data_IF_712151770732
#
_entry.id   IF_712151770732
#
_cell.length_a   1.000
_cell.length_b   1.000
_cell.length_c   1.000
_cell.angle_alpha   90.00
_cell.angle_beta   90.00
_cell.angle_gamma   90.00
#
_symmetry.space_group_name_H-M   'P 1'
#
loop_
_entity.id
_entity.type
_entity.pdbx_description
1 polymer ?
#
# COMPACT_ATOMS: atom_id res chain seq x y z
N UNK A 1 7.41 -15.80 -23.54
CA UNK A 1 6.41 -16.04 -22.43
C UNK A 1 5.91 -14.24 -21.81
N UNK A 2 4.58 -14.64 -21.66
CA UNK A 2 3.87 -13.40 -21.19
C UNK A 2 4.47 -11.85 -21.09
N UNK A 3 4.04 -11.00 -22.59
CA UNK A 3 3.46 -9.83 -22.06
C UNK A 3 1.53 -9.79 -21.56
N UNK A 4 1.46 -9.79 -20.73
CA UNK A 4 -0.03 -9.99 -19.87
C UNK A 4 -0.41 -8.06 -19.83
N UNK A 5 -0.42 -7.40 -20.44
CA UNK A 5 -1.87 -6.23 -20.85
C UNK A 5 -1.19 -5.58 -19.51
N UNK A 6 -0.49 -4.71 -19.81
CA UNK A 6 -0.13 -3.13 -19.38
C UNK A 6 -1.44 -2.20 -19.25
N UNK A 7 -2.75 -2.18 -19.84
CA UNK A 7 -3.35 -1.63 -20.07
C UNK A 7 -4.87 -0.82 -19.31
N UNK A 8 -3.98 -0.57 -18.33
CA UNK A 8 -4.85 0.05 -17.06
C UNK A 8 -3.63 -0.19 -15.59
N UNK A 9 -2.68 -0.65 -15.30
CA UNK A 9 -1.86 -0.60 -14.11
C UNK A 9 -0.84 1.09 -14.41
N UNK A 10 -1.70 1.95 -13.48
CA UNK A 10 -1.14 2.96 -13.05
C UNK A 10 0.21 3.17 -11.82
N UNK A 11 1.38 3.80 -12.34
CA UNK A 11 2.57 3.75 -10.92
C UNK A 11 1.82 4.30 -9.50
N UNK A 12 2.04 3.76 -8.76
CA UNK A 12 1.56 4.74 -7.48
C UNK A 12 2.31 5.75 -7.05
N UNK A 13 2.78 7.32 -6.99
CA UNK A 13 3.77 8.18 -6.38
C UNK A 13 4.48 8.28 -5.21
N UNK A 14 3.62 7.39 -4.35
CA UNK A 14 4.58 7.04 -3.15
C UNK A 14 5.30 5.75 -3.13
N UNK A 15 4.81 4.97 -3.43
CA UNK A 15 5.42 3.55 -3.37
C UNK A 15 6.21 3.12 -4.59
N UNK A 16 5.64 3.70 -5.96
CA UNK A 16 5.85 2.76 -7.35
C UNK A 16 5.61 2.17 -7.78
N UNK A 17 4.89 1.43 -7.08
CA UNK A 17 4.08 -0.14 -7.41
C UNK A 17 3.39 0.31 -8.69
N UNK A 18 3.32 -0.62 -9.25
CA UNK A 18 2.15 -0.26 -10.61
C UNK A 18 0.80 -1.20 -10.12
N UNK A 19 -0.34 -0.58 -10.39
CA UNK A 19 -1.17 -1.21 -9.43
C UNK A 19 -2.40 -0.61 -10.39
N UNK A 20 -3.53 -1.53 -10.79
CA UNK A 20 -4.66 -1.69 -11.62
C UNK A 20 -5.84 -0.69 -11.19
N UNK A 21 -5.73 -0.39 -9.70
CA UNK A 21 -6.86 0.69 -8.71
C UNK A 21 -5.91 1.39 -7.79
N UNK A 22 -5.22 3.04 -8.72
CA UNK A 22 -4.70 3.83 -8.06
C UNK A 22 -5.12 3.63 -6.49
N UNK A 23 -6.12 4.71 -6.64
CA UNK A 23 -7.48 4.78 -5.58
C UNK A 23 -7.73 4.12 -4.34
N UNK A 24 -7.97 2.26 -4.71
CA UNK A 24 -7.99 1.65 -3.65
C UNK A 24 -6.70 1.43 -2.81
N UNK A 25 -5.75 1.38 -3.91
CA UNK A 25 -4.00 1.31 -3.39
C UNK A 25 -3.79 2.04 -2.70
N UNK A 26 -3.92 3.56 -2.96
CA UNK A 26 -3.44 4.71 -1.90
C UNK A 26 -4.59 4.79 -0.45
N UNK A 27 -5.98 4.20 -0.61
CA UNK A 27 -6.55 4.00 0.68
C UNK A 27 -5.80 2.61 1.52
N UNK A 28 -5.55 2.22 1.02
CA UNK A 28 -4.55 0.78 1.42
C UNK A 28 -3.83 1.28 2.17
N UNK A 29 -2.32 1.90 1.65
CA UNK A 29 -1.57 2.94 2.42
C UNK A 29 -1.68 3.51 3.55
N UNK A 30 -3.21 4.35 3.45
CA UNK A 30 -3.46 4.78 4.82
C UNK A 30 -3.34 3.85 5.68
N UNK A 31 -4.57 3.03 5.72
CA UNK A 31 -4.50 1.74 6.85
C UNK A 31 -3.68 1.18 7.06
N UNK A 32 -2.57 0.80 6.72
CA UNK A 32 -1.18 0.10 6.38
C UNK A 32 -0.65 0.81 7.60
N UNK A 33 -0.13 2.09 7.43
CA UNK A 33 0.77 2.80 8.15
C UNK A 33 -0.40 2.60 9.52
N UNK A 34 -1.72 3.06 9.90
CA UNK A 34 -2.35 3.26 10.72
C UNK A 34 -2.33 2.17 11.87
N UNK A 35 -2.25 0.74 10.97
CA UNK A 35 -2.55 -0.43 11.51
C UNK A 35 -0.95 -0.60 12.30
N UNK A 36 0.06 -0.15 11.43
CA UNK A 36 1.21 -0.60 12.09
C UNK A 36 1.94 0.89 13.31
N UNK A 37 1.09 2.11 13.13
CA UNK A 37 1.26 3.02 14.31
C UNK A 37 1.20 2.93 15.16
N UNK A 38 -0.59 1.55 15.08
CA UNK A 38 -1.21 0.98 16.37
C UNK A 38 -0.29 -0.24 16.84
N UNK A 39 -0.02 -1.08 16.00
CA UNK A 39 1.16 -2.07 16.73
C UNK A 39 1.88 -1.94 17.74
N UNK A 40 2.60 -0.84 16.84
CA UNK A 40 4.29 -0.37 17.68
C UNK A 40 3.71 0.35 19.05
N UNK A 41 2.93 1.66 18.95
CA UNK A 41 2.11 1.98 20.22
C UNK A 41 1.67 0.74 21.37
N UNK A 42 1.00 -0.47 21.12
CA UNK A 42 0.72 -1.35 21.66
C UNK A 42 1.85 -1.94 22.31
N UNK A 43 2.92 -2.41 21.19
CA UNK A 43 4.75 -3.00 21.74
C UNK A 43 4.99 -1.98 23.17
N UNK A 44 5.20 -0.72 22.66
CA UNK A 44 5.71 0.01 23.64
C UNK A 44 4.79 0.45 24.69
N UNK A 45 3.78 0.24 24.79
CA UNK A 45 3.02 0.23 25.94
C UNK A 45 3.46 -1.02 26.69
N UNK A 46 3.66 -2.45 26.45
CA UNK A 46 4.00 -3.42 27.22
C UNK A 46 5.23 -3.64 27.58
N UNK A 47 6.55 -2.87 27.06
CA UNK A 47 7.72 -2.75 27.74
C UNK A 47 8.01 -1.63 28.35
#
# INVERSE_FOLDING_TARGET
MEQAATTGAQPCPDCHALVVDLAAHERWHTRLVADLASAVARELARG
#
